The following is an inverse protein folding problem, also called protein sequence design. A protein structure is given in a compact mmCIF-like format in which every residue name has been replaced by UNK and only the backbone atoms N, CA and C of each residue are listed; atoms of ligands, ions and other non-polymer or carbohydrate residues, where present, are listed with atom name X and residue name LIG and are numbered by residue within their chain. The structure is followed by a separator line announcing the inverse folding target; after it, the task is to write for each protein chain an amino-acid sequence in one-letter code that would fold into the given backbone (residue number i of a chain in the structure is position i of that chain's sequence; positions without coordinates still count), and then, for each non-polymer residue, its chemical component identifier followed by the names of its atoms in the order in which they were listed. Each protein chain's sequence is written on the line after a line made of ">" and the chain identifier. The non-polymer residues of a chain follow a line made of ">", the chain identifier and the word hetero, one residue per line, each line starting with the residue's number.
data_IF_892666296450
#
_entry.id   IF_892666296450
#
_cell.length_a   1.000
_cell.length_b   1.000
_cell.length_c   1.000
_cell.angle_alpha   90.00
_cell.angle_beta   90.00
_cell.angle_gamma   90.00
#
_symmetry.space_group_name_H-M   'P 1'
#
loop_
_entity.id
_entity.type
_entity.pdbx_description
1 polymer ?
#
# COMPACT_ATOMS: atom_id res chain seq x y z
N UNK A 1 6.44 -12.90 -2.60
CA UNK A 1 5.93 -11.85 -1.46
C UNK A 1 7.22 -10.91 -1.45
N UNK A 2 8.85 -10.87 -1.04
CA UNK A 2 9.51 -9.76 -1.47
C UNK A 2 9.21 -9.32 -2.59
N UNK A 3 9.29 -9.38 -3.98
CA UNK A 3 8.87 -9.14 -4.90
C UNK A 3 7.97 -8.31 -4.96
N UNK A 4 6.66 -8.71 -4.85
CA UNK A 4 5.64 -7.70 -4.30
C UNK A 4 5.67 -6.88 -3.47
N UNK A 5 6.43 -7.00 -2.32
CA UNK A 5 6.75 -5.57 -1.63
C UNK A 5 8.01 -4.70 -2.52
N UNK A 6 8.42 -5.04 -2.90
CA UNK A 6 9.77 -4.00 -3.55
C UNK A 6 8.91 -3.49 -4.81
N UNK A 7 8.21 -3.77 -5.44
CA UNK A 7 7.30 -3.42 -6.45
C UNK A 7 6.10 -2.44 -5.46
N UNK A 8 5.28 -2.76 -4.90
CA UNK A 8 4.56 -1.79 -3.99
C UNK A 8 5.59 -0.74 -3.37
N UNK A 9 6.62 -0.96 -3.12
CA UNK A 9 7.33 0.12 -2.39
C UNK A 9 8.14 1.51 -3.40
N UNK A 10 8.82 0.79 -4.61
CA UNK A 10 9.14 1.44 -5.76
C UNK A 10 7.84 2.46 -6.63
N UNK A 11 6.28 1.49 -6.57
CA UNK A 11 5.83 2.55 -6.68
C UNK A 11 5.05 3.38 -6.27
N UNK A 12 5.20 3.61 -4.57
CA UNK A 12 4.75 4.85 -3.71
C UNK A 12 6.12 5.76 -3.61
N UNK A 13 7.32 5.38 -3.84
CA UNK A 13 8.21 6.47 -4.16
C UNK A 13 7.85 7.11 -5.33
N UNK A 14 7.60 6.36 -6.47
CA UNK A 14 8.40 7.04 -7.50
C UNK A 14 7.40 8.10 -8.34
N UNK A 15 6.05 7.95 -7.51
CA UNK A 15 4.69 8.66 -7.43
C UNK A 15 4.88 9.66 -6.01
N UNK A 16 5.95 9.67 -5.49
CA UNK A 16 6.09 10.32 -4.03
C UNK A 16 5.16 10.43 -3.10
N UNK A 17 4.23 9.07 -3.08
CA UNK A 17 2.87 9.04 -1.81
C UNK A 17 3.76 8.48 -1.09
N UNK A 18 3.04 9.40 0.34
CA UNK A 18 3.49 9.06 1.59
C UNK A 18 3.09 7.61 2.36
N UNK A 19 3.84 6.92 2.70
CA UNK A 19 3.11 5.77 3.46
C UNK A 19 4.32 5.57 4.27
N UNK A 20 4.36 4.34 5.27
CA UNK A 20 4.05 4.07 6.63
C UNK A 20 4.02 2.25 6.52
N UNK A 21 4.95 1.33 6.77
CA UNK A 21 4.87 -0.04 7.01
C UNK A 21 4.28 -0.44 7.99
N UNK A 22 3.19 -1.00 8.21
CA UNK A 22 2.52 -1.66 9.27
C UNK A 22 2.59 -3.59 9.75
N UNK A 23 1.64 -3.31 10.10
CA UNK A 23 1.37 -4.63 10.82
C UNK A 23 2.38 -5.57 11.34
N UNK A 24 2.17 -7.26 10.72
CA UNK A 24 3.27 -8.22 11.53
C UNK A 24 4.76 -8.17 11.04
N UNK A 25 4.98 -7.76 9.34
CA UNK A 25 6.00 -7.26 8.97
C UNK A 25 6.82 -5.88 9.65
N UNK A 26 6.39 -4.98 10.17
CA UNK A 26 6.89 -4.10 11.01
C UNK A 26 7.17 -4.45 12.52
N UNK A 27 6.49 -4.87 12.51
CA UNK A 27 6.43 -5.64 14.17
C UNK A 27 7.52 -6.76 14.79
N UNK A 28 7.96 -7.37 13.13
CA UNK A 28 9.07 -8.28 13.47
C UNK A 28 10.54 -7.67 13.94
N UNK A 29 10.50 -6.38 13.58
CA UNK A 29 11.43 -5.72 14.52
C UNK A 29 11.78 -5.24 15.99
N UNK A 30 10.81 -5.12 16.51
CA UNK A 30 10.38 -5.01 17.87
C UNK A 30 10.21 -6.29 18.71
N UNK A 31 9.92 -6.99 18.25
CA UNK A 31 8.91 -8.48 18.51
C UNK A 31 9.26 -9.22 18.03
N UNK A 32 9.12 -10.90 18.91
CA UNK A 32 9.10 -12.19 17.93
C UNK A 32 8.22 -12.18 17.05
N UNK A 33 9.09 -12.49 15.57
CA UNK A 33 8.47 -12.80 14.81
C UNK A 33 7.38 -13.88 14.37
N UNK A 34 5.81 -13.50 13.62
CA UNK A 34 4.56 -14.40 13.30
C UNK A 34 4.77 -14.29 11.39
N UNK A 35 4.94 -15.66 11.19
CA UNK A 35 4.74 -15.56 10.07
C UNK A 35 3.22 -15.12 9.91
N UNK A 36 2.80 -14.38 8.93
CA UNK A 36 1.96 -14.00 8.39
C UNK A 36 1.80 -13.93 6.66
N UNK A 37 0.68 -13.89 6.10
CA UNK A 37 1.39 -13.90 4.15
C UNK A 37 0.31 -12.90 3.69
N UNK A 38 0.80 -11.56 4.05
CA UNK A 38 0.23 -10.32 4.02
C UNK A 38 1.05 -9.50 4.43
N UNK A 39 1.08 -8.23 4.06
CA UNK A 39 1.79 -7.04 4.29
C UNK A 39 1.18 -5.98 4.14
N UNK A 40 0.96 -5.08 5.78
CA UNK A 40 0.37 -3.90 5.91
C UNK A 40 0.74 -2.66 5.83
N UNK A 41 0.57 -1.86 4.50
CA UNK A 41 0.76 -0.31 4.85
C UNK A 41 -0.14 0.42 4.72
N UNK A 42 0.06 1.49 5.63
CA UNK A 42 -0.71 2.71 5.42
C UNK A 42 -0.27 3.93 4.48
N UNK A 43 -1.23 4.17 3.87
CA UNK A 43 -1.39 5.12 2.39
C UNK A 43 -1.35 6.05 2.70
N UNK A 44 -0.85 7.49 2.52
CA UNK A 44 -1.71 8.97 2.53
C UNK A 44 -2.02 9.45 1.31
N UNK A 45 -3.27 8.73 0.60
CA UNK A 45 -3.80 9.00 -0.82
C UNK A 45 -4.61 9.97 -0.81
N UNK A 46 -3.81 10.83 -1.44
CA UNK A 46 -4.54 12.53 -1.94
C UNK A 46 -6.00 12.28 -3.32
N UNK A 47 -6.76 13.31 -3.41
CA UNK A 47 -7.93 12.66 -4.40
C UNK A 47 -6.79 12.24 -6.08
N UNK A 48 -6.58 13.18 -6.35
CA UNK A 48 -5.45 13.06 -7.63
C UNK A 48 -4.58 11.45 -8.21
N UNK A 49 -4.34 10.79 -6.87
CA UNK A 49 -3.67 9.51 -6.63
C UNK A 49 -4.49 8.46 -7.41
N UNK A 50 -5.62 8.18 -7.09
CA UNK A 50 -6.73 7.36 -7.16
C UNK A 50 -6.39 6.90 -8.96
N UNK A 51 -6.60 7.49 -9.90
CA UNK A 51 -6.55 7.22 -11.13
C UNK A 51 -4.87 6.61 -11.47
N UNK A 52 -3.81 7.39 -10.78
CA UNK A 52 -2.31 6.61 -10.75
C UNK A 52 -2.07 5.50 -10.32
N UNK A 53 -2.64 5.12 -8.75
CA UNK A 53 -2.67 3.77 -8.55
C UNK A 53 -3.76 3.02 -9.86
N UNK A 54 -4.83 3.51 -9.53
CA UNK A 54 -5.64 2.12 -10.87
C UNK A 54 -4.85 1.49 -11.83
N UNK A 55 -4.31 2.70 -12.77
CA UNK A 55 -3.55 2.94 -13.74
C UNK A 55 -1.98 2.26 -14.10
N UNK A 56 -1.39 2.16 -12.91
CA UNK A 56 -0.13 1.62 -12.87
C UNK A 56 -0.34 0.51 -11.97
N UNK A 57 -0.41 0.32 -10.71
CA UNK A 57 -0.64 -0.55 -9.81
C UNK A 57 -1.86 -2.00 -10.21
N UNK A 58 -2.79 -1.24 -10.80
CA UNK A 58 -3.75 -2.35 -11.43
C UNK A 58 -4.08 -3.30 -12.58
N UNK A 59 -2.93 -2.90 -13.11
CA UNK A 59 -2.47 -3.38 -14.09
C UNK A 59 -2.15 -5.27 -14.15
N UNK A 60 -1.08 -5.12 -12.69
CA UNK A 60 -0.49 -5.92 -12.58
C UNK A 60 -1.08 -6.90 -10.72
N UNK A 61 -1.78 -5.94 -10.26
CA UNK A 61 -2.62 -6.43 -9.17
C UNK A 61 -3.97 -6.15 -8.88
N UNK A 62 -4.99 -6.70 -8.19
CA UNK A 62 -6.02 -6.46 -7.99
C UNK A 62 -5.80 -4.54 -6.75
N UNK A 63 -6.72 -3.87 -7.47
CA UNK A 63 -7.27 -2.56 -6.99
C UNK A 63 -8.42 -2.67 -6.66
N UNK A 64 -9.28 -2.21 -5.68
CA UNK A 64 -10.82 -1.79 -5.53
C UNK A 64 -10.79 -0.50 -5.42
N UNK A 65 -11.35 0.00 -6.91
CA UNK A 65 -11.19 1.38 -7.26
C UNK A 65 -12.42 1.87 -6.44
N UNK A 66 -13.18 1.35 -5.93
CA UNK A 66 -14.17 2.32 -5.17
C UNK A 66 -13.73 2.12 -3.10
N UNK A 67 -13.65 1.23 -2.95
CA UNK A 67 -12.96 0.85 -1.94
C UNK A 67 -11.66 2.89 -1.39
N UNK A 68 -10.69 2.66 -2.64
CA UNK A 68 -9.84 3.56 -2.50
C UNK A 68 -10.66 5.30 -2.75
N UNK A 69 -11.76 5.34 -3.65
CA UNK A 69 -12.41 6.57 -3.64
C UNK A 69 -12.89 6.81 -2.28
N UNK A 70 -13.66 5.78 -1.63
CA UNK A 70 -13.98 6.05 -0.44
C UNK A 70 -13.22 6.10 1.14
N UNK A 71 -12.17 5.54 0.81
CA UNK A 71 -11.33 5.91 1.71
C UNK A 71 -10.39 7.35 1.53
N UNK A 72 -10.20 8.01 0.24
CA UNK A 72 -9.96 9.03 0.38
C UNK A 72 -11.50 10.01 0.65
N UNK A 73 -12.32 9.78 0.65
CA UNK A 73 -13.39 10.61 1.10
C UNK A 73 -13.49 10.77 2.47
N UNK A 74 -13.88 9.32 3.47
CA UNK A 74 -13.34 9.13 4.88
C UNK A 74 -12.31 9.52 5.36
N UNK A 75 -11.09 10.10 4.47
CA UNK A 75 -9.61 9.89 5.27
C UNK A 75 -9.36 8.69 6.22
N UNK A 76 -9.65 7.60 5.66
CA UNK A 76 -9.27 6.10 6.46
C UNK A 76 -8.80 5.32 5.47
#
# INVERSE_FOLDING_TARGET
>A
MFEFFQNIIRFLNDNEIPYMLSGSVAMSIYIVPRATRDIDIVVAIRPGDVDTIIQQLGKEYYCDKEAIVDAVQRQS
#
